data_IF_479678986707
#
_entry.id   IF_479678986707
#
_cell.length_a   1.000
_cell.length_b   1.000
_cell.length_c   1.000
_cell.angle_alpha   90.00
_cell.angle_beta   90.00
_cell.angle_gamma   90.00
#
_symmetry.space_group_name_H-M   'P 1'
#
loop_
_entity.id
_entity.type
_entity.pdbx_description
1 polymer ?
#
# COMPACT_ATOMS: atom_id res chain seq x y z
N UNK A 1 52.40 40.43 22.89
CA UNK A 1 54.02 40.14 23.68
C UNK A 1 53.52 39.35 24.96
N UNK A 2 54.25 38.02 25.31
CA UNK A 2 55.44 37.69 25.67
C UNK A 2 56.28 38.95 26.54
N UNK A 3 56.78 38.01 27.41
CA UNK A 3 57.54 36.90 27.92
C UNK A 3 57.40 36.99 29.55
N UNK A 4 58.06 35.34 29.95
CA UNK A 4 58.29 34.82 30.70
C UNK A 4 59.79 34.03 30.84
N UNK A 5 60.58 33.25 31.83
CA UNK A 5 60.27 32.99 32.81
C UNK A 5 60.97 33.49 34.29
N UNK A 6 62.64 33.05 35.25
CA UNK A 6 62.57 32.11 35.47
C UNK A 6 61.31 31.01 36.49
N UNK A 7 61.50 29.96 37.36
CA UNK A 7 62.43 28.88 37.70
C UNK A 7 63.42 28.95 38.77
N UNK A 8 63.10 28.38 39.71
CA UNK A 8 63.81 26.66 39.53
C UNK A 8 63.10 25.40 41.02
N UNK A 9 63.14 24.65 40.43
CA UNK A 9 63.33 23.39 41.75
C UNK A 9 62.20 23.01 42.15
N UNK A 10 62.22 21.45 42.71
CA UNK A 10 62.40 20.46 42.79
C UNK A 10 61.11 19.52 43.18
N UNK A 11 60.86 18.29 42.07
CA UNK A 11 60.55 17.41 42.14
C UNK A 11 60.95 16.09 42.11
N UNK A 12 61.22 15.19 43.15
CA UNK A 12 61.78 13.83 42.73
C UNK A 12 61.35 12.54 42.69
N UNK A 13 60.82 12.10 41.58
CA UNK A 13 60.51 10.63 40.78
C UNK A 13 61.56 9.39 41.29
N UNK A 14 60.91 8.78 42.12
CA UNK A 14 61.65 7.40 42.07
C UNK A 14 61.03 5.66 42.25
N UNK A 15 61.82 4.83 41.31
CA UNK A 15 61.08 4.10 40.72
C UNK A 15 61.78 2.36 41.84
N UNK A 16 61.50 1.38 41.71
CA UNK A 16 62.35 -0.01 41.95
C UNK A 16 61.65 -0.97 42.39
N UNK A 17 61.97 -2.59 42.44
CA UNK A 17 61.38 -3.53 42.32
C UNK A 17 62.57 -4.77 42.67
N UNK A 18 62.79 -5.34 43.30
CA UNK A 18 62.39 -6.76 43.43
C UNK A 18 61.17 -7.80 44.21
N UNK A 19 61.00 -8.64 43.75
CA UNK A 19 60.26 -9.59 43.94
C UNK A 19 60.75 -10.68 45.36
N UNK A 20 59.97 -11.68 45.91
CA UNK A 20 59.98 -13.06 45.50
C UNK A 20 58.53 -13.56 45.08
N UNK A 21 58.91 -14.26 44.00
CA UNK A 21 57.82 -15.91 43.68
C UNK A 21 57.25 -16.75 44.39
N UNK A 22 55.92 -17.04 44.38
CA UNK A 22 56.06 -18.47 44.23
C UNK A 22 54.58 -18.75 43.70
N UNK A 23 54.08 -19.63 42.49
CA UNK A 23 52.80 -20.36 42.66
C UNK A 23 51.50 -20.11 42.30
N UNK A 24 51.74 -19.83 41.25
CA UNK A 24 50.26 -19.50 40.62
C UNK A 24 49.91 -20.71 39.63
N UNK A 25 49.22 -21.56 40.49
CA UNK A 25 48.41 -23.26 39.99
C UNK A 25 47.32 -22.12 38.76
N UNK A 26 48.07 -21.73 37.98
CA UNK A 26 46.83 -21.81 36.65
C UNK A 26 45.78 -23.10 35.93
N UNK A 27 44.64 -22.92 35.84
CA UNK A 27 43.96 -24.10 35.32
C UNK A 27 44.11 -23.53 33.76
N UNK A 28 44.45 -24.67 33.23
CA UNK A 28 44.60 -24.59 31.53
C UNK A 28 42.88 -24.56 30.96
N UNK A 29 42.43 -23.04 30.87
CA UNK A 29 41.19 -23.05 30.09
C UNK A 29 41.61 -23.13 28.75
N UNK A 30 41.60 -24.56 27.82
CA UNK A 30 41.46 -24.54 26.66
C UNK A 30 40.84 -23.46 25.96
N UNK A 31 41.29 -22.98 25.09
CA UNK A 31 40.50 -21.82 23.62
C UNK A 31 40.31 -23.08 22.83
N UNK A 32 38.68 -23.12 23.16
CA UNK A 32 38.06 -23.93 22.64
C UNK A 32 37.22 -22.59 21.33
N UNK A 33 37.83 -22.58 20.21
CA UNK A 33 37.80 -22.27 18.91
C UNK A 33 36.02 -22.24 18.61
N UNK A 34 35.23 -21.53 19.14
CA UNK A 34 33.69 -21.69 18.79
C UNK A 34 33.73 -21.22 17.50
N UNK A 35 33.47 -22.09 16.27
CA UNK A 35 33.36 -21.99 15.40
C UNK A 35 32.21 -21.09 14.58
N UNK A 36 32.40 -19.94 14.54
CA UNK A 36 31.54 -18.63 13.63
C UNK A 36 30.87 -19.22 12.28
N UNK A 37 30.06 -20.22 12.83
CA UNK A 37 28.36 -20.77 12.55
C UNK A 37 27.93 -18.76 12.35
N UNK A 38 27.92 -18.86 10.53
CA UNK A 38 26.80 -17.50 10.46
C UNK A 38 25.33 -17.61 11.02
N UNK A 39 25.84 -17.01 12.52
CA UNK A 39 24.15 -16.89 12.74
C UNK A 39 23.52 -16.32 11.48
N UNK A 40 22.44 -16.73 10.68
CA UNK A 40 21.55 -16.57 9.81
C UNK A 40 20.53 -15.65 10.65
N UNK A 41 21.00 -14.60 10.20
CA UNK A 41 19.12 -13.64 10.84
C UNK A 41 18.35 -14.13 10.04
N UNK A 42 18.14 -15.56 10.27
CA UNK A 42 16.26 -15.60 10.52
C UNK A 42 15.63 -14.62 10.69
N UNK A 43 15.15 -13.89 9.75
CA UNK A 43 14.31 -12.30 9.95
C UNK A 43 13.01 -13.28 10.28
N UNK A 44 12.91 -13.57 11.45
CA UNK A 44 11.29 -14.05 11.90
C UNK A 44 10.17 -13.40 11.38
N UNK A 45 9.58 -14.16 9.92
CA UNK A 45 8.18 -13.54 9.50
C UNK A 45 7.50 -13.53 10.75
N UNK A 46 6.90 -11.97 10.95
CA UNK A 46 6.61 -11.51 12.10
C UNK A 46 4.78 -12.05 11.15
N UNK A 47 4.70 -13.31 11.35
CA UNK A 47 2.78 -13.70 10.52
C UNK A 47 2.28 -12.42 11.79
N UNK A 48 1.17 -11.83 11.26
CA UNK A 48 0.06 -11.45 11.47
C UNK A 48 -1.01 -12.94 11.85
N UNK A 49 -1.35 -13.44 12.93
CA UNK A 49 -2.62 -14.66 13.14
C UNK A 49 -3.64 -13.71 12.35
N UNK A 50 -4.71 -14.89 11.98
CA UNK A 50 -6.06 -14.27 11.40
C UNK A 50 -6.39 -13.31 12.31
N UNK A 51 -6.21 -13.42 13.60
CA UNK A 51 -7.07 -12.36 14.94
C UNK A 51 -6.29 -11.27 15.30
N UNK A 52 -4.96 -11.32 14.63
CA UNK A 52 -4.30 -10.20 14.23
C UNK A 52 -4.74 -9.34 13.39
N UNK A 53 -5.10 -9.79 11.99
CA UNK A 53 -5.33 -9.58 10.79
C UNK A 53 -6.55 -8.78 11.05
N UNK A 54 -7.91 -9.37 11.68
CA UNK A 54 -9.02 -8.70 12.21
C UNK A 54 -9.29 -7.86 13.19
N UNK A 55 -8.02 -7.92 14.18
CA UNK A 55 -7.59 -6.86 15.29
C UNK A 55 -7.03 -5.56 14.29
N UNK A 56 -6.38 -6.11 13.36
CA UNK A 56 -5.86 -4.46 12.39
C UNK A 56 -6.90 -4.13 11.74
N UNK A 57 -8.09 -4.88 11.22
CA UNK A 57 -9.01 -4.25 10.37
C UNK A 57 -10.14 -3.43 10.96
N UNK A 58 -10.66 -3.78 12.09
CA UNK A 58 -11.20 -3.14 13.17
C UNK A 58 -10.55 -1.96 13.71
N UNK A 59 -9.43 -2.09 13.95
CA UNK A 59 -8.47 -0.79 14.13
C UNK A 59 -8.38 0.26 13.05
N UNK A 60 -8.04 -0.28 12.23
CA UNK A 60 -8.30 1.10 11.00
C UNK A 60 -9.53 1.12 9.90
N UNK A 61 -10.09 0.27 9.77
CA UNK A 61 -11.44 0.39 9.25
C UNK A 61 -12.79 0.41 9.43
N UNK A 62 -12.69 0.00 11.34
CA UNK A 62 -13.68 -0.28 12.35
C UNK A 62 -14.39 -1.33 11.71
N UNK A 63 -14.03 -2.68 10.96
CA UNK A 63 -15.10 -3.74 10.29
C UNK A 63 -13.96 -5.00 10.89
N UNK A 64 -14.49 -5.99 11.71
CA UNK A 64 -13.52 -7.12 11.66
C UNK A 64 -13.43 -7.62 10.53
N UNK A 65 -13.97 -7.52 8.90
CA UNK A 65 -13.61 -8.18 7.33
C UNK A 65 -13.32 -6.36 6.56
N UNK A 66 -11.90 -6.50 5.87
CA UNK A 66 -11.27 -5.96 5.41
C UNK A 66 -10.61 -6.24 4.25
N UNK A 67 -9.98 -5.45 2.73
CA UNK A 67 -9.06 -5.98 2.53
C UNK A 67 -7.95 -4.89 2.40
N UNK A 68 -6.88 -5.96 3.37
CA UNK A 68 -5.42 -5.43 3.79
C UNK A 68 -4.29 -5.28 2.66
N UNK A 69 -4.38 -3.83 2.32
CA UNK A 69 -3.48 -3.66 0.71
C UNK A 69 -4.21 -4.06 -0.43
N UNK A 70 -5.19 -3.98 -0.28
CA UNK A 70 -6.22 -4.51 -1.92
C UNK A 70 -6.59 -5.81 -1.87
N UNK A 71 -5.96 -7.12 -1.35
CA UNK A 71 -6.24 -8.00 -0.84
C UNK A 71 -6.68 -8.49 0.16
N UNK A 72 -8.52 -9.31 -0.05
CA UNK A 72 -8.88 -10.33 1.01
C UNK A 72 -8.40 -11.21 1.76
N UNK A 73 -7.17 -11.79 0.61
CA UNK A 73 -6.89 -12.79 0.55
C UNK A 73 -5.65 -13.19 1.82
N UNK A 74 -4.53 -14.41 2.18
CA UNK A 74 -3.51 -14.31 3.06
C UNK A 74 -2.13 -13.61 2.18
N UNK A 75 -1.58 -12.82 3.32
CA UNK A 75 -0.23 -12.37 3.38
C UNK A 75 1.00 -12.92 2.16
N UNK A 76 0.26 -14.30 1.95
CA UNK A 76 1.54 -14.79 0.76
C UNK A 76 1.08 -15.81 0.25
N UNK A 77 -0.46 -15.40 -0.52
CA UNK A 77 -0.75 -15.84 -1.91
C UNK A 77 -0.16 -15.08 -2.89
N UNK A 78 0.00 -15.68 -4.07
CA UNK A 78 1.03 -14.77 -5.12
C UNK A 78 -0.17 -14.26 -5.94
N UNK A 79 -0.96 -14.72 -5.96
CA UNK A 79 -2.14 -13.48 -6.38
C UNK A 79 -2.43 -12.14 -5.63
N UNK A 80 -2.34 -12.59 -4.37
CA UNK A 80 -2.83 -11.69 -3.10
C UNK A 80 -1.26 -10.77 -3.20
N UNK A 81 0.02 -11.10 -3.34
CA UNK A 81 1.03 -10.17 -3.11
C UNK A 81 1.18 -9.92 -4.64
N UNK A 82 0.84 -9.84 -5.49
CA UNK A 82 0.97 -8.90 -6.38
C UNK A 82 -0.53 -7.98 -6.54
N UNK A 83 -1.38 -8.33 -5.96
CA UNK A 83 -2.62 -7.24 -5.87
C UNK A 83 -1.84 -6.53 -4.99
N UNK A 84 -0.88 -6.87 -4.07
CA UNK A 84 -0.48 -5.75 -3.35
C UNK A 84 0.52 -4.83 -3.89
N UNK A 85 1.60 -5.27 -4.39
CA UNK A 85 2.03 -4.63 -5.32
C UNK A 85 1.51 -3.54 -6.05
N UNK A 86 0.67 -3.61 -6.83
CA UNK A 86 -0.21 -3.14 -7.34
C UNK A 86 -0.95 -1.88 -6.38
N UNK A 87 -1.35 -1.99 -5.16
CA UNK A 87 -1.89 -1.56 -4.43
C UNK A 87 -1.03 -0.72 -3.63
N UNK A 88 0.27 -0.84 -3.41
CA UNK A 88 1.54 -0.08 -3.01
C UNK A 88 2.06 0.94 -3.98
N UNK A 89 2.19 0.29 -5.21
CA UNK A 89 2.77 1.74 -6.76
C UNK A 89 1.86 2.68 -6.44
N UNK A 90 0.20 2.27 -6.92
CA UNK A 90 -1.14 3.32 -6.61
C UNK A 90 -1.35 4.20 -5.21
N UNK A 91 -0.94 3.46 -4.35
CA UNK A 91 -1.00 4.44 -2.87
C UNK A 91 0.32 5.45 -2.81
N UNK A 92 1.80 5.14 -3.02
CA UNK A 92 2.42 5.99 -3.28
C UNK A 92 2.21 7.47 -4.36
N UNK A 93 1.46 6.95 -5.88
CA UNK A 93 0.69 7.88 -6.50
C UNK A 93 -0.48 8.57 -5.63
N UNK A 94 -1.10 8.01 -5.15
CA UNK A 94 -2.39 8.84 -4.72
C UNK A 94 -2.16 9.56 -3.29
N UNK A 95 -0.99 9.01 -2.72
CA UNK A 95 -0.70 9.92 -1.30
C UNK A 95 -0.17 11.25 -1.88
N UNK A 96 0.44 11.59 -2.78
CA UNK A 96 1.19 12.84 -3.66
C UNK A 96 2.68 12.17 -3.82
N UNK A 97 2.78 11.12 -3.46
CA UNK A 97 4.60 10.66 -3.81
C UNK A 97 5.68 10.89 -2.66
N UNK A 98 4.70 11.63 -1.61
CA UNK A 98 5.92 12.89 -0.65
C UNK A 98 6.52 11.83 -0.11
N UNK A 99 8.45 12.14 0.58
CA UNK A 99 9.04 10.92 1.47
C UNK A 99 7.87 11.02 2.51
N UNK A 100 7.08 11.81 3.55
CA UNK A 100 6.36 11.33 4.41
C UNK A 100 5.36 10.19 4.05
N UNK A 101 4.39 10.54 2.99
CA UNK A 101 3.73 9.51 2.84
C UNK A 101 4.07 7.99 1.97
N UNK A 102 5.31 7.57 1.57
CA UNK A 102 6.57 6.49 1.60
C UNK A 102 6.65 6.14 2.60
N UNK A 103 7.39 7.43 3.95
CA UNK A 103 7.90 6.52 5.16
C UNK A 103 6.63 5.62 6.17
N UNK A 104 5.25 6.46 5.55
CA UNK A 104 4.17 5.91 6.45
C UNK A 104 3.81 4.35 5.43
N UNK A 105 3.93 4.30 4.45
CA UNK A 105 3.51 3.21 3.16
C UNK A 105 4.34 1.87 3.51
N UNK A 106 5.77 2.09 3.61
CA UNK A 106 6.39 1.64 3.64
C UNK A 106 6.68 1.08 5.24
N UNK A 107 6.20 2.10 6.70
CA UNK A 107 5.64 1.13 7.97
C UNK A 107 4.80 0.14 8.00
N UNK A 108 3.36 0.77 7.20
CA UNK A 108 2.10 0.38 6.99
C UNK A 108 2.68 -1.27 5.83
N UNK A 109 3.22 -1.14 4.97
CA UNK A 109 3.62 -2.83 4.57
C UNK A 109 4.38 -3.55 5.15
N UNK A 110 5.17 -2.65 6.24
CA UNK A 110 5.93 -3.46 7.03
C UNK A 110 5.16 -4.45 8.36
N UNK A 111 3.65 -3.76 8.58
CA UNK A 111 2.65 -4.19 9.43
C UNK A 111 1.78 -5.46 9.00
N UNK A 112 1.47 -5.00 7.33
CA UNK A 112 0.06 -6.19 7.26
C UNK A 112 0.93 -7.13 6.27
N UNK A 113 2.12 -6.64 5.56
CA UNK A 113 2.80 -8.07 5.09
C UNK A 113 4.30 -7.84 4.51
N UNK A 114 4.69 -8.43 5.80
CA UNK A 114 6.46 -8.20 5.73
C UNK A 114 7.35 -8.55 4.52
N UNK A 115 7.13 -8.18 3.48
CA UNK A 115 7.21 -8.53 2.17
C UNK A 115 8.81 -7.26 1.66
N UNK A 116 10.17 -7.39 1.44
CA UNK A 116 11.19 -6.89 1.23
C UNK A 116 10.61 -6.09 -0.13
N UNK A 117 9.48 -6.74 -0.63
CA UNK A 117 9.56 -5.94 -2.14
C UNK A 117 8.58 -4.69 -2.03
N UNK A 118 7.32 -4.78 -0.96
CA UNK A 118 6.59 -3.42 -0.79
C UNK A 118 7.02 -2.28 -0.57
N UNK A 119 8.15 -2.76 0.82
CA UNK A 119 8.85 -1.72 1.29
C UNK A 119 9.81 -0.98 -0.02
N UNK A 120 10.53 -1.90 -0.57
CA UNK A 120 10.95 -1.40 -1.52
C UNK A 120 10.16 -0.31 -2.40
N UNK A 121 8.90 -1.08 -3.03
CA UNK A 121 8.18 -0.16 -3.69
C UNK A 121 7.89 1.16 -3.19
N UNK A 122 7.85 1.03 -1.82
CA UNK A 122 6.87 2.25 -1.31
C UNK A 122 7.99 3.33 -1.29
N UNK A 123 8.93 3.00 -0.98
CA UNK A 123 10.38 4.21 -0.69
C UNK A 123 10.83 4.72 -2.25
N UNK A 124 10.96 3.69 -2.99
CA UNK A 124 11.90 3.85 -4.15
C UNK A 124 11.30 3.72 -6.02
N UNK A 125 9.42 3.93 -5.72
CA UNK A 125 8.63 3.54 -7.06
C UNK A 125 8.46 4.51 -7.64
N UNK A 126 8.91 5.05 -9.04
CA UNK A 126 8.28 6.17 -9.00
C UNK A 126 6.98 6.33 -9.86
N UNK A 127 5.65 6.80 -9.08
CA UNK A 127 4.64 6.46 -8.79
C UNK A 127 3.85 7.52 -10.01
N UNK A 128 3.43 6.95 -10.94
CA UNK A 128 2.36 7.65 -11.50
C UNK A 128 1.15 7.14 -11.85
N UNK A 129 0.85 8.19 -12.47
CA UNK A 129 -1.16 7.97 -12.52
C UNK A 129 -1.45 6.54 -13.16
N UNK A 130 -0.77 5.91 -14.18
CA UNK A 130 -0.90 4.75 -15.03
C UNK A 130 -0.90 3.58 -13.49
N UNK A 131 -0.27 4.08 -12.37
CA UNK A 131 -0.29 2.88 -11.51
C UNK A 131 -1.55 2.41 -10.88
N UNK A 132 -2.13 4.10 -10.70
CA UNK A 132 -3.56 3.99 -9.98
C UNK A 132 -4.53 3.89 -11.12
N UNK A 133 -4.45 3.54 -12.24
CA UNK A 133 -5.08 3.00 -13.01
C UNK A 133 -5.44 1.16 -13.19
N UNK A 134 -3.71 0.92 -13.41
CA UNK A 134 -3.67 -0.16 -13.15
C UNK A 134 -4.09 -1.34 -11.96
N UNK A 135 -4.70 -0.38 -11.07
CA UNK A 135 -5.26 -0.70 -9.67
C UNK A 135 -6.66 -0.46 -9.89
N UNK A 136 -7.23 0.62 -10.49
CA UNK A 136 -8.52 0.21 -11.17
C UNK A 136 -9.07 -0.82 -11.75
N UNK A 137 -8.54 -1.31 -12.83
CA UNK A 137 -8.79 -2.59 -13.58
C UNK A 137 -8.38 -4.02 -13.05
N UNK A 138 -7.66 -3.92 -12.45
CA UNK A 138 -7.39 -5.34 -11.16
C UNK A 138 -8.78 -5.01 -10.29
N UNK A 139 -9.17 -3.56 -9.59
CA UNK A 139 -10.23 -3.81 -9.19
C UNK A 139 -11.98 -4.17 -10.16
N UNK A 140 -11.88 -3.70 -11.07
CA UNK A 140 -13.12 -3.72 -12.14
C UNK A 140 -13.15 -5.10 -12.13
N UNK A 141 -11.91 -5.83 -12.90
CA UNK A 141 -11.59 -7.31 -13.60
C UNK A 141 -12.13 -8.26 -12.15
N UNK A 142 -11.42 -8.13 -10.93
CA UNK A 142 -12.04 -8.98 -9.65
C UNK A 142 -13.65 -8.92 -9.39
N UNK A 143 -14.29 -7.76 -9.65
CA UNK A 143 -15.66 -7.42 -9.66
C UNK A 143 -16.67 -8.44 -10.15
N UNK A 144 -16.32 -7.61 -11.71
CA UNK A 144 -16.80 -8.35 -12.79
C UNK A 144 -17.03 -10.24 -12.74
N UNK A 145 -15.48 -10.73 -12.41
CA UNK A 145 -15.44 -11.78 -12.37
C UNK A 145 -16.18 -12.62 -11.20
N UNK A 146 -16.68 -11.73 -10.14
CA UNK A 146 -17.06 -12.53 -8.86
C UNK A 146 -18.89 -12.89 -9.34
N UNK A 147 -19.10 -11.68 -10.19
CA UNK A 147 -20.26 -11.23 -10.81
C UNK A 147 -20.94 -12.55 -11.57
N UNK A 148 -19.84 -13.35 -12.28
CA UNK A 148 -19.99 -14.13 -13.27
C UNK A 148 -19.41 -15.46 -12.52
N UNK A 149 -20.02 -16.14 -11.71
CA UNK A 149 -20.09 -17.36 -11.70
C UNK A 149 -21.89 -18.07 -11.07
N UNK A 150 -22.83 -17.63 -11.89
CA UNK A 150 -24.22 -17.78 -11.01
C UNK A 150 -25.56 -18.54 -12.18
N UNK A 151 -24.77 -19.13 -13.43
CA UNK A 151 -25.63 -19.67 -13.97
C UNK A 151 -25.75 -21.16 -14.34
N UNK A 152 -25.93 -21.92 -13.98
CA UNK A 152 -25.96 -23.76 -13.75
C UNK A 152 -24.25 -23.75 -13.41
N UNK A 153 -24.51 -24.78 -12.27
CA UNK A 153 -23.88 -25.64 -11.78
C UNK A 153 -24.01 -26.43 -9.91
N UNK A 154 -25.07 -27.19 -10.28
CA UNK A 154 -24.90 -27.97 -8.65
C UNK A 154 -23.44 -29.05 -8.74
N UNK A 155 -23.82 -29.73 -7.72
CA UNK A 155 -23.06 -30.70 -6.93
C UNK A 155 -21.73 -29.98 -6.83
N UNK A 156 -20.61 -30.67 -6.53
CA UNK A 156 -20.57 -31.27 -4.81
C UNK A 156 -19.16 -32.57 -4.60
N UNK A 157 -19.02 -32.07 -3.57
CA UNK A 157 -17.56 -32.07 -2.98
C UNK A 157 -16.90 -33.60 -3.02
N UNK A 158 -15.68 -33.80 -3.08
CA UNK A 158 -15.15 -34.54 -2.99
C UNK A 158 -13.49 -34.87 -3.55
N UNK A 159 -12.77 -35.21 -2.74
CA UNK A 159 -10.99 -35.44 -2.98
C UNK A 159 -11.04 -37.18 -4.23
N UNK A 160 -9.80 -37.01 -4.79
CA UNK A 160 -8.85 -37.64 -4.55
C UNK A 160 -7.65 -37.64 -5.49
N UNK A 161 -6.47 -38.08 -5.63
CA UNK A 161 -4.88 -37.39 -6.21
C UNK A 161 -5.05 -38.04 -7.38
N UNK A 162 -4.11 -37.76 -7.94
CA UNK A 162 -2.96 -38.70 -8.96
C UNK A 162 -3.31 -39.10 -10.52
N UNK A 163 -3.31 -38.31 -11.60
CA UNK A 163 -1.86 -39.36 -12.30
C UNK A 163 -1.24 -38.36 -13.13
N UNK A 164 0.01 -38.75 -13.27
CA UNK A 164 1.10 -38.12 -14.41
C UNK A 164 0.75 -38.28 -15.86
N UNK A 165 0.94 -37.31 -16.37
CA UNK A 165 0.86 -37.77 -18.14
C UNK A 165 2.10 -36.57 -18.37
N UNK A 166 3.22 -37.36 -19.16
CA UNK A 166 4.59 -36.45 -20.02
C UNK A 166 3.82 -36.36 -20.98
N UNK A 167 4.31 -35.04 -21.79
CA UNK A 167 4.45 -35.97 -23.41
C UNK A 167 5.73 -34.18 -23.75
N UNK A 168 6.34 -34.35 -25.02
CA UNK A 168 7.55 -33.81 -25.20
C UNK A 168 7.46 -33.27 -26.60
N UNK A 169 8.23 -32.17 -26.84
CA UNK A 169 8.30 -31.40 -28.03
C UNK A 169 7.08 -31.21 -28.41
N UNK A 170 7.48 -29.34 -28.76
CA UNK A 170 8.42 -28.78 -29.70
C UNK A 170 8.35 -28.31 -31.13
N UNK A 171 8.01 -27.06 -31.55
CA UNK A 171 8.12 -26.69 -33.20
C UNK A 171 8.72 -24.76 -32.91
N UNK A 172 8.97 -24.38 -33.63
CA UNK A 172 9.37 -22.79 -34.02
C UNK A 172 8.69 -22.43 -34.70
N UNK A 173 8.65 -20.33 -34.96
CA UNK A 173 7.86 -19.95 -35.13
C UNK A 173 8.94 -18.80 -35.57
N UNK A 174 9.83 -17.94 -36.30
CA UNK A 174 9.83 -16.58 -36.34
C UNK A 174 9.17 -15.55 -37.42
N UNK A 175 8.80 -14.33 -36.33
CA UNK A 175 8.64 -13.28 -37.27
C UNK A 175 8.15 -11.94 -36.64
N UNK A 176 8.62 -10.83 -36.58
CA UNK A 176 9.41 -9.80 -37.34
C UNK A 176 8.57 -8.47 -37.40
N UNK A 177 9.91 -7.47 -37.63
CA UNK A 177 9.00 -6.00 -36.99
C UNK A 177 8.57 -5.12 -38.23
N UNK A 178 7.50 -4.52 -37.80
CA UNK A 178 7.18 -3.50 -38.77
C UNK A 178 6.63 -2.37 -37.60
N UNK A 179 7.03 -0.89 -37.25
CA UNK A 179 6.78 -0.05 -37.17
C UNK A 179 6.48 1.57 -37.85
N UNK A 180 5.45 1.88 -38.44
CA UNK A 180 5.45 3.21 -38.00
C UNK A 180 4.87 4.57 -37.33
N UNK A 181 4.38 5.18 -36.53
CA UNK A 181 5.22 6.21 -37.13
C UNK A 181 4.74 7.66 -37.02
N UNK A 182 4.65 8.43 -35.81
CA UNK A 182 4.50 9.86 -35.54
C UNK A 182 3.25 10.33 -36.16
N UNK A 183 2.83 11.37 -35.07
CA UNK A 183 1.57 12.29 -35.50
C UNK A 183 0.95 13.40 -34.45
N UNK A 184 1.52 14.52 -34.00
CA UNK A 184 0.88 15.63 -33.02
C UNK A 184 -0.37 15.67 -33.37
N UNK A 185 -1.70 16.17 -32.04
CA UNK A 185 -1.86 17.40 -31.70
C UNK A 185 -2.93 17.28 -30.58
N UNK A 186 -2.86 18.62 -30.00
CA UNK A 186 -3.62 18.76 -28.16
C UNK A 186 -4.90 20.24 -28.81
N UNK A 187 -5.68 19.88 -27.91
CA UNK A 187 -6.19 21.10 -27.27
C UNK A 187 -6.27 20.78 -25.66
N UNK A 188 -6.34 22.36 -25.49
CA UNK A 188 -6.75 22.53 -23.92
C UNK A 188 -8.35 22.64 -23.67
N UNK A 189 -8.76 22.70 -22.27
CA UNK A 189 -10.40 21.90 -21.87
C UNK A 189 -11.59 23.21 -22.46
N UNK A 190 -12.34 22.31 -22.12
CA UNK A 190 -13.86 22.79 -22.08
C UNK A 190 -14.45 22.71 -20.76
N UNK A 191 -15.05 23.33 -20.29
CA UNK A 191 -15.46 23.51 -18.82
C UNK A 191 -17.18 22.41 -18.39
N UNK A 192 -16.80 21.70 -17.43
CA UNK A 192 -17.39 20.23 -17.45
C UNK A 192 -18.98 21.13 -16.71
N UNK A 193 -20.32 20.15 -17.14
CA UNK A 193 -21.75 20.87 -16.87
C UNK A 193 -21.31 19.44 -15.23
N UNK A 194 -22.66 20.01 -14.28
CA UNK A 194 -22.48 19.74 -13.30
C UNK A 194 -23.59 18.50 -13.26
N UNK A 195 -23.12 17.19 -13.47
CA UNK A 195 -24.05 16.08 -13.47
C UNK A 195 -24.12 15.21 -12.32
N UNK A 196 -25.15 15.87 -11.27
CA UNK A 196 -25.95 15.03 -10.57
C UNK A 196 -26.69 14.37 -10.69
N UNK A 197 -27.03 12.73 -10.98
CA UNK A 197 -27.12 12.17 -11.69
C UNK A 197 -27.63 10.58 -10.86
N UNK A 198 -29.03 10.93 -10.11
CA UNK A 198 -29.19 9.93 -8.99
C UNK A 198 -29.92 9.07 -10.16
N UNK A 199 -29.72 7.27 -9.79
CA UNK A 199 -29.83 6.66 -10.23
C UNK A 199 -31.62 5.88 -10.21
N UNK A 200 -32.20 6.65 -10.68
CA UNK A 200 -33.95 6.11 -10.36
C UNK A 200 -34.38 5.03 -11.36
N UNK A 201 -34.47 4.17 -10.98
CA UNK A 201 -35.17 2.99 -11.30
C UNK A 201 -36.91 3.49 -11.84
N UNK A 202 -37.25 3.51 -13.07
CA UNK A 202 -38.82 3.63 -13.09
C UNK A 202 -39.22 2.55 -13.52
N UNK A 203 -40.17 2.38 -12.38
CA UNK A 203 -41.27 1.43 -12.96
C UNK A 203 -42.14 1.78 -14.15
N UNK A 204 -42.65 1.33 -14.98
CA UNK A 204 -43.60 1.94 -16.01
C UNK A 204 -44.19 1.03 -16.16
N UNK A 205 -45.76 1.21 -15.92
CA UNK A 205 -47.24 0.19 -16.05
C UNK A 205 -47.16 -0.04 -17.87
N UNK A 206 -47.78 -1.21 -17.89
CA UNK A 206 -48.08 -1.43 -19.27
C UNK A 206 -48.70 -0.34 -20.73
N UNK A 207 -48.32 -0.33 -21.64
CA UNK A 207 -49.84 0.07 -22.54
C UNK A 207 -49.06 -1.35 -24.12
N UNK A 208 -49.26 -1.84 -24.90
CA UNK A 208 -48.94 -2.36 -26.07
C UNK A 208 -48.65 -1.83 -27.15
N UNK A 209 -47.21 -1.40 -27.57
CA UNK A 209 -46.75 -0.85 -28.13
C UNK A 209 -45.38 -1.43 -29.14
N UNK A 210 -45.74 -2.35 -30.43
CA UNK A 210 -44.28 -3.19 -30.41
C UNK A 210 -43.16 -2.13 -31.44
N UNK A 211 -43.04 -1.33 -30.41
CA UNK A 211 -41.46 -0.57 -31.08
C UNK A 211 -40.06 -1.96 -30.98
N UNK A 212 -39.87 -1.55 -32.42
CA UNK A 212 -38.80 -2.46 -32.22
C UNK A 212 -37.08 -1.53 -31.53
N UNK A 213 -37.13 -2.42 -30.28
CA UNK A 213 -36.69 -1.57 -29.32
C UNK A 213 -35.11 -2.08 -29.87
N UNK A 214 -34.77 -1.01 -30.44
CA UNK A 214 -33.14 -0.71 -30.78
C UNK A 214 -32.62 0.00 -29.94
N UNK A 215 -31.93 -0.75 -28.71
CA UNK A 215 -30.55 -0.94 -27.58
C UNK A 215 -30.17 0.65 -28.03
N UNK A 216 -30.22 1.52 -27.13
CA UNK A 216 -29.05 2.45 -27.46
C UNK A 216 -27.65 2.26 -27.92
N UNK A 217 -26.84 2.71 -28.64
CA UNK A 217 -25.28 2.59 -28.65
C UNK A 217 -24.55 2.34 -27.32
N UNK A 218 -23.96 1.31 -27.38
CA UNK A 218 -23.11 1.57 -26.22
C UNK A 218 -21.63 2.37 -26.42
N UNK A 219 -22.08 3.43 -25.78
CA UNK A 219 -21.37 4.73 -25.76
C UNK A 219 -20.05 3.98 -24.74
N UNK A 220 -18.85 4.27 -25.20
CA UNK A 220 -17.45 4.67 -23.97
C UNK A 220 -17.57 5.09 -23.10
N UNK A 221 -18.67 6.15 -22.76
CA UNK A 221 -19.15 7.04 -21.87
C UNK A 221 -20.23 6.04 -20.62
N UNK A 222 -21.31 5.62 -21.57
CA UNK A 222 -22.07 4.61 -20.48
C UNK A 222 -21.38 3.09 -19.96
N UNK A 223 -19.87 2.86 -20.89
CA UNK A 223 -19.64 2.04 -19.93
C UNK A 223 -18.75 2.86 -19.05
N UNK A 224 -17.80 3.68 -18.83
CA UNK A 224 -17.43 4.07 -17.72
C UNK A 224 -18.16 4.59 -16.61
N UNK A 225 -19.06 5.00 -17.49
CA UNK A 225 -20.10 5.15 -15.74
C UNK A 225 -21.03 4.26 -15.36
N UNK A 226 -20.47 2.93 -15.73
CA UNK A 226 -21.22 1.67 -15.38
C UNK A 226 -20.28 1.33 -14.31
N UNK A 227 -18.83 1.23 -14.81
CA UNK A 227 -17.58 0.98 -14.42
C UNK A 227 -17.54 1.72 -12.92
N UNK A 228 -17.93 3.05 -13.29
CA UNK A 228 -18.16 3.88 -11.59
C UNK A 228 -18.91 3.57 -10.92
N UNK A 229 -19.88 3.15 -11.45
CA UNK A 229 -21.11 2.53 -10.49
C UNK A 229 -20.44 1.02 -9.29
N UNK A 230 -19.70 0.26 -10.16
CA UNK A 230 -18.98 -0.87 -9.39
C UNK A 230 -18.19 -0.53 -8.78
N UNK A 231 -17.05 0.85 -9.03
CA UNK A 231 -16.01 1.05 -8.59
C UNK A 231 -16.65 1.79 -6.83
N UNK A 232 -17.51 2.52 -7.25
CA UNK A 232 -18.60 3.75 -6.14
C UNK A 232 -18.90 2.47 -4.67
N UNK A 233 -19.16 0.98 -5.13
CA UNK A 233 -19.84 0.19 -3.92
C UNK A 233 -18.95 -0.88 -3.60
N UNK A 234 -17.63 -0.56 -4.34
CA UNK A 234 -16.39 -1.28 -3.79
C UNK A 234 -16.33 -1.15 -2.24
N UNK A 235 -15.94 -2.00 -1.22
CA UNK A 235 -14.46 -1.70 0.04
C UNK A 235 -13.40 -1.30 -0.25
N UNK A 236 -12.69 -2.41 -1.28
CA UNK A 236 -11.41 -2.07 -1.47
C UNK A 236 -11.05 -0.73 -2.20
N UNK A 237 -11.84 -0.14 -2.89
CA UNK A 237 -12.04 1.35 -3.30
C UNK A 237 -12.02 2.62 -2.02
N UNK A 238 -12.72 2.83 -1.01
CA UNK A 238 -12.90 3.13 -0.09
C UNK A 238 -11.50 2.72 0.94
N UNK A 239 -11.44 1.08 1.34
CA UNK A 239 -10.15 1.45 1.99
C UNK A 239 -8.77 2.00 1.45
N UNK A 240 -8.13 2.16 0.13
CA UNK A 240 -7.86 2.44 -0.75
C UNK A 240 -8.03 3.98 -0.55
N UNK A 241 -8.75 4.68 -0.64
CA UNK A 241 -8.80 6.32 -0.96
C UNK A 241 -8.55 6.44 0.99
N UNK A 242 -9.59 5.52 1.77
CA UNK A 242 -9.02 6.29 3.50
C UNK A 242 -7.16 6.06 2.98
N UNK A 243 -6.71 4.80 2.99
CA UNK A 243 -4.82 4.56 2.65
C UNK A 243 -4.64 6.10 2.60
N UNK A 244 -5.18 6.45 1.32
CA UNK A 244 -4.29 7.41 0.54
C UNK A 244 -4.03 8.45 1.46
N UNK A 245 -5.46 9.10 1.85
CA UNK A 245 -5.67 9.91 2.46
C UNK A 245 -4.82 10.02 3.84
N UNK A 246 -5.17 9.00 4.90
CA UNK A 246 -4.14 8.76 5.60
C UNK A 246 -2.79 9.01 5.59
N UNK A 247 -2.08 8.56 4.39
CA UNK A 247 -0.80 8.62 4.38
C UNK A 247 -0.18 9.77 3.51
N UNK A 248 -1.15 10.68 3.05
CA UNK A 248 -0.95 11.88 2.44
C UNK A 248 -0.86 13.12 3.45
N UNK A 249 -1.82 12.38 4.27
CA UNK A 249 -1.63 13.46 5.84
C UNK A 249 -0.76 13.18 7.30
N UNK A 250 0.35 11.88 6.74
CA UNK A 250 1.63 11.39 8.29
C UNK A 250 2.01 12.32 7.90
N UNK A 251 2.90 13.07 9.18
CA UNK A 251 3.56 14.01 9.84
C UNK A 251 3.35 15.02 9.38
N UNK A 252 2.22 15.35 8.67
CA UNK A 252 2.06 16.70 8.02
C UNK A 252 2.09 17.65 9.46
N UNK A 253 2.47 18.70 9.82
CA UNK A 253 2.56 20.26 10.49
C UNK A 253 1.39 21.05 10.22
N UNK A 254 0.58 20.28 10.41
CA UNK A 254 -1.16 21.03 9.59
C UNK A 254 -0.55 22.50 8.77
N UNK A 255 0.45 22.59 7.96
CA UNK A 255 0.82 24.04 7.02
C UNK A 255 -0.68 23.12 6.04
N UNK A 256 -1.63 24.48 6.32
CA UNK A 256 -2.74 24.49 5.93
C UNK A 256 -2.64 24.40 3.68
N UNK A 257 -1.24 24.89 3.44
CA UNK A 257 -1.59 24.80 2.06
C UNK A 257 -0.81 23.28 1.37
N UNK A 258 -0.22 22.49 2.28
CA UNK A 258 -0.09 21.05 1.98
C UNK A 258 -1.05 19.84 2.23
N UNK A 259 -1.83 20.66 3.38
CA UNK A 259 -3.10 19.43 3.37
C UNK A 259 -4.23 19.55 2.64
N UNK A 260 -4.46 21.30 2.28
CA UNK A 260 -4.97 21.72 0.79
C UNK A 260 -4.67 20.98 -0.65
N UNK A 261 -3.43 21.08 -0.74
CA UNK A 261 -2.49 20.16 -2.09
C UNK A 261 -3.33 19.00 -2.29
N UNK A 262 -2.71 17.91 -1.15
CA UNK A 262 -3.23 16.58 -0.88
C UNK A 262 -4.41 16.09 -0.65
N UNK A 263 -5.49 17.09 -0.22
CA UNK A 263 -7.25 16.76 -0.45
C UNK A 263 -7.30 17.54 -1.59
N UNK A 264 -7.13 17.92 -2.55
CA UNK A 264 -7.13 18.21 -4.10
C UNK A 264 -6.59 16.95 -4.55
N UNK A 265 -5.45 16.63 -4.06
CA UNK A 265 -5.16 15.14 -5.28
C UNK A 265 -5.89 14.02 -5.14
N UNK A 266 -6.16 13.42 -3.41
CA UNK A 266 -6.89 12.86 -3.54
C UNK A 266 -8.02 12.79 -3.55
N UNK A 267 -8.91 13.95 -3.68
CA UNK A 267 -10.17 14.01 -4.32
C UNK A 267 -10.55 14.27 -5.62
N UNK A 268 -9.39 14.74 -6.67
CA UNK A 268 -9.55 14.40 -7.76
C UNK A 268 -9.04 12.94 -8.84
N UNK A 269 -8.03 11.87 -7.70
CA UNK A 269 -8.16 10.64 -8.17
C UNK A 269 -9.17 9.73 -7.54
N UNK A 270 -10.02 10.28 -6.69
CA UNK A 270 -10.97 9.68 -6.21
C UNK A 270 -12.38 10.01 -6.70
N UNK A 271 -12.67 11.32 -7.21
CA UNK A 271 -13.87 11.09 -8.29
C UNK A 271 -13.33 10.74 -9.83
N UNK A 272 -12.00 10.68 -10.37
CA UNK A 272 -12.33 11.07 -11.77
C UNK A 272 -11.90 9.66 -12.42
N UNK A 273 -11.26 8.74 -11.55
CA UNK A 273 -10.47 7.31 -11.69
C UNK A 273 -11.85 6.49 -10.93
N UNK A 274 -12.25 6.88 -9.80
CA UNK A 274 -13.28 5.64 -8.76
C UNK A 274 -14.54 6.33 -8.89
N UNK A 275 -14.82 7.22 -9.64
CA UNK A 275 -16.32 7.60 -9.36
C UNK A 275 -16.85 8.08 -8.20
N UNK A 276 -16.29 8.30 -7.11
CA UNK A 276 -16.52 8.54 -5.69
C UNK A 276 -17.60 9.65 -5.64
N UNK A 277 -18.85 10.52 -4.70
CA UNK A 277 -18.75 11.65 -5.00
C UNK A 277 -18.18 12.23 -3.71
N UNK A 278 -18.33 13.81 -4.37
CA UNK A 278 -17.82 14.42 -3.50
C UNK A 278 -18.39 14.79 -1.68
N UNK A 279 -19.27 13.79 -1.25
CA UNK A 279 -20.20 13.76 0.06
C UNK A 279 -18.99 12.49 0.79
N UNK A 280 -19.43 11.14 -0.07
CA UNK A 280 -18.10 10.02 0.45
C UNK A 280 -16.93 10.65 0.73
N UNK A 281 -15.85 11.63 -0.54
CA UNK A 281 -14.57 12.01 -0.48
C UNK A 281 -14.52 13.05 0.58
N UNK A 282 -15.69 14.05 1.04
CA UNK A 282 -15.62 14.52 2.31
C UNK A 282 -15.96 14.15 3.84
N UNK A 283 -16.90 12.81 3.55
CA UNK A 283 -16.97 11.88 5.09
C UNK A 283 -15.09 10.93 5.34
N UNK A 284 -15.05 10.90 4.32
CA UNK A 284 -13.14 9.72 4.17
C UNK A 284 -12.60 10.47 4.94
N UNK A 285 -12.18 12.06 4.32
CA UNK A 285 -11.46 12.86 4.16
C UNK A 285 -11.38 13.24 6.08
N UNK A 286 -12.77 13.40 6.40
CA UNK A 286 -12.97 14.08 8.38
C UNK A 286 -12.42 13.35 8.90
N UNK A 287 -13.03 11.81 8.66
CA UNK A 287 -12.57 10.80 9.16
C UNK A 287 -11.13 11.07 9.10
N UNK A 288 -10.51 11.07 8.44
CA UNK A 288 -9.09 11.09 8.60
C UNK A 288 -8.04 11.95 9.41
N UNK A 289 -8.86 13.14 9.03
CA UNK A 289 -8.66 14.50 9.98
C UNK A 289 -8.70 14.56 11.62
N UNK A 290 -10.17 13.83 11.93
CA UNK A 290 -9.98 13.63 13.18
C UNK A 290 -9.52 12.58 13.66
N UNK A 291 -9.23 11.14 13.12
CA UNK A 291 -7.93 10.40 13.50
C UNK A 291 -6.34 11.07 13.89
N UNK A 292 -6.18 12.04 12.88
CA UNK A 292 -5.26 12.38 12.91
C UNK A 292 -4.84 13.30 14.04
N UNK A 293 -6.33 14.44 14.57
CA UNK A 293 -6.22 15.03 15.70
C UNK A 293 -6.04 14.25 16.84
N UNK A 294 -6.75 13.17 17.29
CA UNK A 294 -6.79 12.04 17.89
C UNK A 294 -5.13 11.38 18.53
N UNK A 295 -4.74 10.80 17.28
CA UNK A 295 -3.84 10.70 17.43
C UNK A 295 -3.15 11.87 17.92
N UNK A 296 -2.33 12.78 17.41
CA UNK A 296 -1.54 14.10 17.97
C UNK A 296 -2.13 14.49 19.60
N UNK A 297 -3.43 14.09 20.04
CA UNK A 297 -3.96 14.73 21.29
C UNK A 297 -3.43 13.36 22.50
N UNK A 298 -3.25 12.10 22.01
CA UNK A 298 -3.41 11.09 22.79
C UNK A 298 -1.54 11.11 22.82
N UNK A 299 -0.80 11.30 22.18
CA UNK A 299 0.93 11.54 22.51
C UNK A 299 1.10 12.86 23.63
N UNK A 300 0.21 13.46 23.15
CA UNK A 300 0.17 14.97 24.49
C UNK A 300 -0.18 14.51 25.59
N UNK A 301 -1.08 13.74 25.50
CA UNK A 301 -1.56 13.26 27.16
C UNK A 301 -1.32 12.53 27.95
N UNK A 302 -0.68 11.29 26.91
CA UNK A 302 -0.13 9.95 27.28
C UNK A 302 1.86 10.22 27.54
N UNK A 303 1.95 11.41 27.53
CA UNK A 303 3.51 12.34 27.99
C UNK A 303 4.45 11.26 26.92
N UNK A 304 4.66 10.69 25.88
CA UNK A 304 5.14 9.74 25.32
C UNK A 304 6.26 10.55 24.72
N UNK A 305 7.80 10.48 25.29
CA UNK A 305 8.41 11.68 24.77
C UNK A 305 9.13 11.56 23.62
N UNK A 306 8.68 11.18 22.66
CA UNK A 306 9.18 10.84 21.11
C UNK A 306 8.54 11.70 20.01
N UNK A 307 7.95 13.15 21.01
CA UNK A 307 7.06 13.75 19.79
C UNK A 307 7.55 15.11 19.38
N UNK A 308 8.96 15.21 19.03
CA UNK A 308 9.06 16.37 18.16
C UNK A 308 10.09 15.47 16.79
#
# INVERSE_FOLDING_TARGET
>A
MQLAPPASRVVRQWSGIPAPSLLLRRRTWTALAAATWPVSLCTSRRYLSQQGTQWLNKVRYGADNAPMMGSWDSAYGDDAMDTRKLYCKALVHASGGSRLARDWIAGYSALTSPDPSLIYTALQHDATEADVQELREHILGRLLAQESPRRGGCSGGSRENEVRAKFDMNEESEKEVVVPGAGDAAPEPAVAPNCGGQCNMHEGDDEDGASEATSPPITSESIRDAEHCLLQRSREVRCFMYDAMTASLFHSNNELRAVEAARRHTFSIGSNLFGLSFDELTALWRLVEAELLLKKEKVKVLGQPWGE
#
